data_IF_443459183393
#
_entry.id   IF_443459183393
#
_cell.length_a   1.000
_cell.length_b   1.000
_cell.length_c   1.000
_cell.angle_alpha   90.00
_cell.angle_beta   90.00
_cell.angle_gamma   90.00
#
_symmetry.space_group_name_H-M   'P 1'
#
loop_
_entity.id
_entity.type
_entity.pdbx_description
1 polymer ?
#
# COMPACT_ATOMS: atom_id res chain seq x y z
N UNK A 1 42.43 6.27 2.75
CA UNK A 1 41.64 5.24 1.95
C UNK A 1 39.97 5.57 2.41
N UNK A 2 39.09 5.88 2.50
CA UNK A 2 38.15 5.95 2.78
C UNK A 2 37.07 5.26 2.42
N UNK A 3 36.96 4.20 3.78
CA UNK A 3 35.90 3.48 4.03
C UNK A 3 34.61 3.84 4.08
N UNK A 4 34.30 4.17 2.88
CA UNK A 4 32.62 4.02 2.86
C UNK A 4 31.52 2.84 2.90
N UNK A 5 32.00 2.26 4.50
CA UNK A 5 30.72 1.42 5.27
C UNK A 5 29.51 2.15 4.81
N UNK A 6 28.91 1.98 3.63
CA UNK A 6 27.30 2.07 3.95
C UNK A 6 27.03 1.20 4.29
N UNK A 7 26.71 1.47 6.01
CA UNK A 7 25.88 0.56 6.48
C UNK A 7 24.50 0.75 6.37
N UNK A 8 24.61 -0.58 5.36
CA UNK A 8 22.87 -1.02 4.67
C UNK A 8 22.17 -1.68 6.42
N UNK A 9 21.32 -0.41 6.64
CA UNK A 9 20.42 -0.06 8.40
C UNK A 9 19.80 -1.27 7.78
N UNK A 10 19.56 -2.40 8.48
CA UNK A 10 18.56 -3.41 8.26
C UNK A 10 17.32 -2.45 8.91
N UNK A 11 16.01 -2.53 8.03
CA UNK A 11 14.70 -2.22 8.53
C UNK A 11 14.34 -2.98 9.72
N UNK A 12 13.63 -2.18 10.42
CA UNK A 12 13.32 -2.66 12.00
C UNK A 12 11.69 -2.53 11.70
N UNK A 13 11.05 -3.68 11.94
CA UNK A 13 9.67 -3.89 12.27
C UNK A 13 8.66 -2.35 12.25
N UNK A 14 9.50 -1.67 13.26
CA UNK A 14 8.58 -0.50 13.40
C UNK A 14 8.43 0.53 11.63
N UNK A 15 10.17 0.54 11.24
CA UNK A 15 9.66 0.98 9.82
C UNK A 15 9.10 0.71 8.83
N UNK A 16 7.91 -0.23 9.08
CA UNK A 16 6.88 -0.94 7.91
C UNK A 16 5.90 -0.27 8.74
N UNK A 17 5.41 0.60 9.69
CA UNK A 17 4.20 0.93 10.11
C UNK A 17 4.33 2.32 9.81
N UNK A 18 3.41 2.74 9.83
CA UNK A 18 2.48 4.05 9.90
C UNK A 18 3.05 5.38 10.58
N UNK A 19 3.86 5.95 10.40
CA UNK A 19 4.10 6.68 11.70
C UNK A 19 3.57 7.90 11.73
N UNK A 20 3.28 8.23 13.58
CA UNK A 20 2.26 9.67 13.43
C UNK A 20 3.12 10.49 14.43
N UNK A 21 2.87 11.93 14.49
CA UNK A 21 3.76 12.80 14.88
C UNK A 21 2.67 12.82 16.38
N UNK A 22 3.00 13.92 17.42
CA UNK A 22 2.59 13.80 18.42
C UNK A 22 0.77 14.92 18.53
N UNK A 23 0.62 15.10 17.67
CA UNK A 23 -0.72 15.92 16.74
C UNK A 23 -1.78 14.32 16.48
N UNK A 24 -1.18 13.05 16.67
CA UNK A 24 -1.77 12.11 15.47
C UNK A 24 -2.16 11.72 14.25
N UNK A 25 -0.86 13.23 13.35
CA UNK A 25 -1.36 12.89 12.07
C UNK A 25 -0.13 12.09 11.38
N UNK A 26 -0.39 11.41 10.04
CA UNK A 26 0.29 10.49 9.52
C UNK A 26 1.60 11.01 8.95
N UNK A 27 3.11 10.83 9.43
CA UNK A 27 4.16 11.28 8.67
C UNK A 27 4.33 10.78 7.58
N UNK A 28 4.72 11.40 6.14
CA UNK A 28 4.92 10.83 5.13
C UNK A 28 5.86 9.56 5.22
N UNK A 29 6.48 8.94 4.45
CA UNK A 29 7.09 7.80 3.75
C UNK A 29 8.06 8.14 2.50
N UNK A 30 9.19 7.94 2.42
CA UNK A 30 9.90 8.35 1.17
C UNK A 30 9.90 6.25 0.54
N UNK A 31 9.33 6.81 -0.78
CA UNK A 31 9.26 5.34 -1.44
C UNK A 31 10.21 5.72 -2.99
N UNK A 32 10.83 4.62 -3.11
CA UNK A 32 11.49 4.72 -4.41
C UNK A 32 10.38 4.32 -5.76
N UNK A 33 10.67 5.22 -6.79
CA UNK A 33 9.87 4.81 -7.59
C UNK A 33 9.96 3.91 -8.37
N UNK A 34 9.33 2.77 -9.19
CA UNK A 34 9.43 1.87 -10.18
C UNK A 34 10.09 2.50 -11.19
N UNK A 35 11.52 1.54 -11.69
CA UNK A 35 12.66 2.14 -12.78
C UNK A 35 12.70 3.05 -13.14
N UNK A 36 12.77 4.11 -11.92
CA UNK A 36 14.13 5.25 -11.99
C UNK A 36 14.95 5.46 -10.61
N UNK A 37 15.53 6.31 -10.58
CA UNK A 37 16.60 6.58 -9.40
C UNK A 37 15.56 7.72 -8.13
N UNK A 38 14.35 8.12 -8.68
CA UNK A 38 13.97 8.77 -7.90
C UNK A 38 13.28 8.17 -6.75
N UNK A 39 12.56 9.44 -5.72
CA UNK A 39 11.74 8.51 -5.07
C UNK A 39 11.12 9.95 -4.24
N UNK A 40 9.51 9.40 -3.76
CA UNK A 40 8.81 10.39 -3.54
C UNK A 40 8.40 10.51 -2.00
N UNK A 41 7.77 11.41 -1.73
CA UNK A 41 7.31 11.40 -0.35
C UNK A 41 5.71 10.94 -0.07
N UNK A 42 5.20 9.60 0.37
CA UNK A 42 3.90 9.29 0.21
C UNK A 42 3.20 9.41 1.61
N UNK A 43 2.20 10.19 1.71
CA UNK A 43 1.50 9.78 2.99
C UNK A 43 0.54 8.32 2.63
N UNK A 44 1.21 7.66 3.19
CA UNK A 44 0.38 6.15 3.30
C UNK A 44 -1.38 6.44 3.73
N UNK A 45 -1.83 5.71 2.24
CA UNK A 45 -3.20 5.30 2.57
C UNK A 45 -3.37 4.61 3.80
N UNK A 46 -5.25 4.98 4.17
CA UNK A 46 -5.66 4.07 5.65
C UNK A 46 -6.19 3.02 4.76
N UNK A 47 -6.58 2.20 6.12
CA UNK A 47 -7.60 1.03 5.74
C UNK A 47 -8.90 1.26 4.90
N UNK A 48 -9.41 2.87 5.76
CA UNK A 48 -10.50 3.32 4.88
C UNK A 48 -10.66 3.65 3.00
N UNK A 49 -9.22 4.23 3.45
CA UNK A 49 -9.00 5.19 2.34
C UNK A 49 -8.81 3.60 1.01
N UNK A 50 -7.84 2.85 1.31
CA UNK A 50 -7.88 1.60 0.15
C UNK A 50 -8.89 0.59 0.16
N UNK A 51 -10.29 0.90 1.02
CA UNK A 51 -11.79 0.23 0.99
C UNK A 51 -12.41 1.25 -0.33
N UNK A 52 -13.01 2.07 -0.06
CA UNK A 52 -12.69 3.07 -0.86
C UNK A 52 -12.96 3.14 -2.18
N UNK A 53 -11.63 2.97 -2.37
CA UNK A 53 -11.05 3.03 -4.32
C UNK A 53 -11.02 1.53 -4.52
N UNK A 54 -11.33 0.54 -3.51
CA UNK A 54 -11.38 -1.00 -3.77
C UNK A 54 -12.50 -1.60 -4.12
N UNK A 55 -13.52 -1.27 -5.07
CA UNK A 55 -14.60 -1.20 -5.75
C UNK A 55 -15.41 -2.12 -5.16
N UNK A 56 -16.41 -2.87 -5.46
CA UNK A 56 -17.42 -3.90 -5.33
C UNK A 56 -16.91 -5.26 -4.44
N UNK A 57 -15.80 -5.57 -5.04
CA UNK A 57 -15.11 -6.74 -4.31
C UNK A 57 -13.86 -6.47 -3.41
N UNK A 58 -14.16 -4.93 -2.58
CA UNK A 58 -13.34 -4.22 -0.99
C UNK A 58 -11.46 -4.32 -1.66
N UNK A 59 -11.75 -4.12 -3.00
CA UNK A 59 -10.02 -4.68 -3.15
C UNK A 59 -9.56 -4.16 -4.53
N UNK A 60 -8.73 -2.97 -3.88
CA UNK A 60 -7.93 -1.92 -4.88
C UNK A 60 -7.24 -2.51 -5.82
N UNK A 61 -7.77 -2.30 -7.16
CA UNK A 61 -6.95 -3.46 -8.56
C UNK A 61 -6.48 -1.70 -9.14
N UNK A 62 -5.03 -1.15 -9.10
CA UNK A 62 -4.57 0.07 -9.55
C UNK A 62 -4.82 -0.24 -11.23
N UNK A 63 -5.35 -1.61 -12.20
CA UNK A 63 -5.46 -1.23 -13.41
C UNK A 63 -7.28 -0.85 -13.87
N UNK A 64 -7.73 -0.69 -12.58
CA UNK A 64 -9.10 -0.71 -12.70
C UNK A 64 -9.50 0.51 -12.24
N UNK A 65 -9.17 1.30 -11.45
CA UNK A 65 -8.74 3.15 -11.05
C UNK A 65 -9.32 4.03 -12.31
N UNK A 66 -10.20 4.53 -12.25
CA UNK A 66 -10.39 5.57 -12.96
C UNK A 66 -9.53 6.83 -13.45
N UNK A 67 -9.21 7.85 -14.42
CA UNK A 67 -8.26 8.66 -14.52
C UNK A 67 -9.18 9.40 -13.11
N UNK A 68 -10.26 9.53 -12.98
CA UNK A 68 -10.24 10.47 -11.88
C UNK A 68 -9.42 9.70 -10.50
N UNK A 69 -9.87 8.66 -10.00
CA UNK A 69 -10.01 8.27 -9.08
C UNK A 69 -7.92 8.46 -8.46
N UNK A 70 -7.45 8.18 -9.57
CA UNK A 70 -5.80 8.25 -9.74
C UNK A 70 -5.18 9.91 -9.48
N UNK A 71 -6.09 10.99 -10.38
CA UNK A 71 -5.78 12.17 -9.49
C UNK A 71 -6.07 12.35 -8.43
N UNK A 72 -7.33 12.12 -7.92
CA UNK A 72 -7.49 11.86 -6.18
C UNK A 72 -6.29 11.55 -5.64
N UNK A 73 -5.93 10.16 -5.75
CA UNK A 73 -5.12 9.43 -4.76
C UNK A 73 -3.91 9.99 -4.65
N UNK A 74 -3.40 10.61 -6.13
CA UNK A 74 -2.10 11.22 -6.35
C UNK A 74 -2.17 12.99 -5.58
N UNK A 75 -3.27 13.93 -5.36
CA UNK A 75 -3.64 14.57 -4.56
C UNK A 75 -3.45 14.48 -3.05
N UNK A 76 -3.97 13.07 -2.69
CA UNK A 76 -4.31 13.04 -1.18
C UNK A 76 -3.11 12.49 -0.41
N UNK A 77 -2.37 11.67 -1.74
CA UNK A 77 -1.41 11.02 -0.68
C UNK A 77 0.12 10.90 -1.57
N UNK A 78 0.08 12.01 -2.44
CA UNK A 78 1.64 12.20 -2.90
C UNK A 78 2.03 13.89 -2.07
N UNK A 79 2.52 13.51 -0.81
CA UNK A 79 2.89 14.79 0.10
C UNK A 79 3.46 16.08 -0.95
N UNK A 80 3.95 16.01 -1.87
CA UNK A 80 4.53 17.21 -2.40
C UNK A 80 3.71 18.08 -3.22
N UNK A 81 2.57 17.16 -4.15
CA UNK A 81 1.65 17.70 -4.56
C UNK A 81 0.69 18.09 -3.60
N UNK A 82 0.22 17.38 -2.18
CA UNK A 82 -0.58 18.05 -1.14
C UNK A 82 -0.81 19.09 -0.62
N UNK A 83 0.89 19.22 -0.22
CA UNK A 83 1.32 20.89 0.07
C UNK A 83 1.82 21.67 -0.83
N UNK A 84 1.54 21.95 -1.84
CA UNK A 84 1.49 22.65 -2.90
C UNK A 84 0.77 23.23 -3.13
N UNK A 85 0.79 24.83 -2.74
CA UNK A 85 -0.59 25.33 -3.07
C UNK A 85 -1.01 25.75 -4.83
N UNK A 86 0.26 25.85 -5.05
CA UNK A 86 0.42 25.96 -7.39
C UNK A 86 0.15 24.97 -7.58
N UNK A 87 0.17 23.53 -7.56
CA UNK A 87 -0.14 22.39 -7.81
C UNK A 87 -0.75 21.12 -8.15
N UNK A 88 -1.77 21.04 -8.83
CA UNK A 88 -3.09 19.99 -8.59
C UNK A 88 -2.97 19.23 -9.61
N UNK A 89 -2.89 17.77 -9.34
CA UNK A 89 -3.20 16.58 -10.66
C UNK A 89 -4.71 16.87 -11.18
N UNK A 90 -4.89 17.24 -11.84
CA UNK A 90 -5.92 16.72 -12.52
C UNK A 90 -6.08 15.14 -13.51
N UNK A 91 -7.36 14.89 -13.77
CA UNK A 91 -7.54 14.23 -15.11
C UNK A 91 -6.99 14.09 -16.39
N UNK A 92 -6.90 15.27 -16.66
CA UNK A 92 -6.20 15.46 -17.87
C UNK A 92 -4.66 15.06 -18.33
N UNK A 93 -4.13 15.83 -16.84
CA UNK A 93 -2.25 14.85 -16.60
C UNK A 93 -2.28 14.05 -16.65
N UNK A 94 -2.96 13.20 -16.24
CA UNK A 94 -3.01 11.56 -15.88
C UNK A 94 -3.56 11.11 -17.27
N UNK A 95 -4.66 11.29 -17.88
CA UNK A 95 -4.79 11.03 -19.39
C UNK A 95 -3.94 11.07 -20.25
N UNK A 96 -2.40 12.42 -19.62
CA UNK A 96 -1.26 12.28 -20.84
C UNK A 96 -0.47 12.16 -20.05
N UNK A 97 -0.28 10.77 -19.24
CA UNK A 97 0.76 9.87 -18.75
C UNK A 97 1.34 10.84 -18.04
N UNK A 98 1.27 11.41 -17.20
CA UNK A 98 1.85 12.69 -16.03
C UNK A 98 3.44 12.79 -16.57
N UNK A 99 3.94 13.76 -17.43
CA UNK A 99 4.99 13.93 -18.17
C UNK A 99 5.93 14.06 -17.11
N UNK A 100 6.71 13.07 -16.68
CA UNK A 100 7.85 12.63 -15.42
C UNK A 100 7.74 11.22 -15.40
N UNK A 101 7.44 10.92 -14.39
CA UNK A 101 7.64 9.57 -14.00
C UNK A 101 6.44 8.59 -14.16
N UNK A 102 5.36 8.49 -15.45
CA UNK A 102 4.46 8.14 -15.30
C UNK A 102 3.27 7.53 -14.23
N UNK A 103 1.99 7.67 -14.76
CA UNK A 103 1.06 7.32 -13.36
C UNK A 103 1.34 6.36 -12.97
N UNK A 104 1.75 4.86 -13.54
CA UNK A 104 2.04 3.51 -13.04
C UNK A 104 2.71 3.39 -11.82
N UNK A 105 3.95 4.33 -12.22
CA UNK A 105 5.03 4.52 -11.37
C UNK A 105 4.71 5.12 -9.89
N UNK A 106 4.04 6.10 -10.04
CA UNK A 106 3.52 7.37 -8.98
C UNK A 106 2.60 6.40 -7.68
N UNK A 107 1.46 5.71 -8.86
CA UNK A 107 0.21 5.01 -8.22
C UNK A 107 1.08 2.91 -7.19
N UNK A 108 2.37 3.37 -7.98
CA UNK A 108 2.43 1.72 -7.58
C UNK A 108 3.26 2.29 -6.26
N UNK A 109 4.62 3.30 -6.06
CA UNK A 109 5.01 3.88 -5.03
C UNK A 109 4.08 3.70 -3.63
N UNK A 110 2.82 4.55 -4.01
CA UNK A 110 1.89 5.26 -2.74
C UNK A 110 1.34 4.10 -2.63
N UNK A 111 0.93 2.70 -3.13
CA UNK A 111 0.21 1.51 -2.89
C UNK A 111 1.58 0.63 -2.03
N UNK A 112 2.40 0.71 -2.08
CA UNK A 112 3.59 0.21 -1.60
C UNK A 112 3.80 1.01 -0.23
N UNK A 113 3.77 2.08 0.00
CA UNK A 113 3.98 2.50 1.24
C UNK A 113 2.75 2.54 2.20
N UNK A 114 1.63 2.14 1.52
CA UNK A 114 0.38 1.64 2.67
C UNK A 114 0.18 0.35 2.44
N UNK A 115 1.21 -0.58 2.42
CA UNK A 115 1.23 -1.77 2.93
C UNK A 115 -0.34 -3.05 2.12
N UNK A 116 -0.35 -2.73 0.57
CA UNK A 116 -1.26 -2.57 -0.26
C UNK A 116 -0.63 -4.51 -0.37
N UNK A 117 0.76 -4.38 -1.05
CA UNK A 117 1.49 -5.67 -1.11
C UNK A 117 1.16 -6.91 -0.37
N UNK A 118 1.46 -6.35 1.23
CA UNK A 118 1.22 -6.75 2.24
C UNK A 118 -0.08 -7.51 2.57
N UNK A 119 -1.74 -6.67 2.68
CA UNK A 119 -2.98 -7.09 2.35
C UNK A 119 -3.06 -7.87 1.61
N UNK A 120 -2.37 -8.05 0.28
CA UNK A 120 -2.74 -8.93 -0.62
C UNK A 120 -1.70 -10.34 -0.01
N UNK A 121 -0.75 -10.16 -0.02
CA UNK A 121 -0.19 -11.76 0.74
C UNK A 121 -1.22 -11.98 1.63
N UNK A 122 -1.14 -11.43 2.58
CA UNK A 122 -2.21 -12.01 4.12
C UNK A 122 -3.55 -12.34 3.34
N UNK A 123 -4.57 -11.74 2.68
CA UNK A 123 -5.85 -12.58 1.96
C UNK A 123 -4.98 -13.38 0.99
N UNK A 124 -4.60 -13.65 0.53
CA UNK A 124 -4.11 -14.77 -0.10
C UNK A 124 -3.42 -16.18 0.40
N UNK A 125 -2.79 -15.97 1.71
CA UNK A 125 -2.78 -16.63 2.44
C UNK A 125 -3.60 -16.92 3.43
N UNK A 126 -4.67 -16.11 3.43
CA UNK A 126 -6.08 -16.67 4.41
C UNK A 126 -6.95 -17.48 3.14
N UNK A 127 -7.44 -17.11 2.23
CA UNK A 127 -7.95 -18.13 1.16
C UNK A 127 -6.79 -19.43 0.99
N UNK A 128 -5.76 -19.19 1.14
CA UNK A 128 -5.07 -20.77 0.69
C UNK A 128 -5.34 -21.31 2.25
N UNK A 129 -5.61 -21.19 3.22
CA UNK A 129 -5.96 -21.87 4.59
C UNK A 129 -7.40 -22.19 4.12
N UNK A 130 -8.17 -21.36 3.91
CA UNK A 130 -9.34 -21.81 3.77
C UNK A 130 -9.59 -22.95 3.46
N UNK A 131 -9.52 -22.87 1.83
CA UNK A 131 -9.35 -23.93 1.27
C UNK A 131 -8.71 -25.69 2.00
N UNK A 132 -7.63 -24.79 2.70
CA UNK A 132 -7.15 -26.36 3.21
C UNK A 132 -7.93 -26.81 4.54
N UNK A 133 -8.65 -26.00 4.90
CA UNK A 133 -10.00 -26.42 6.16
C UNK A 133 -11.00 -27.27 5.71
N UNK A 134 -10.95 -26.67 4.01
CA UNK A 134 -12.84 -27.42 3.88
C UNK A 134 -12.42 -29.29 3.26
N UNK A 135 -11.35 -29.16 3.90
CA UNK A 135 -11.61 -30.99 4.13
C UNK A 135 -12.43 -31.41 5.13
N UNK A 136 -13.52 -31.45 5.07
CA UNK A 136 -14.79 -31.82 6.36
C UNK A 136 -14.12 -32.57 6.91
N UNK A 137 -13.41 -33.85 6.70
CA UNK A 137 -11.83 -34.50 8.01
C UNK A 137 -11.60 -33.72 9.29
N UNK A 138 -10.89 -32.62 8.59
CA UNK A 138 -9.82 -31.94 9.15
C UNK A 138 -10.50 -30.79 10.32
N UNK A 139 -11.50 -30.54 9.97
CA UNK A 139 -12.72 -29.30 10.78
C UNK A 139 -13.11 -30.51 11.86
N UNK A 140 -13.52 -31.64 11.52
CA UNK A 140 -13.90 -32.71 12.46
C UNK A 140 -13.02 -32.79 13.66
N UNK A 141 -11.77 -33.24 12.94
CA UNK A 141 -10.50 -33.73 13.96
C UNK A 141 -10.08 -32.55 15.11
N UNK A 142 -10.54 -31.18 14.47
CA UNK A 142 -10.14 -30.09 14.81
C UNK A 142 -11.08 -29.87 16.37
N UNK A 143 -12.46 -29.96 16.06
CA UNK A 143 -13.45 -30.02 16.92
C UNK A 143 -13.94 -30.75 17.98
N UNK A 144 -13.06 -32.14 17.56
CA UNK A 144 -12.70 -33.21 18.72
C UNK A 144 -11.89 -33.13 19.29
N UNK A 145 -11.17 -32.81 18.82
CA UNK A 145 -9.64 -32.23 19.66
C UNK A 145 -9.92 -31.26 20.71
N UNK A 146 -10.77 -29.88 20.01
CA UNK A 146 -11.10 -29.35 21.28
C UNK A 146 -12.14 -29.22 22.57
N UNK A 147 -12.74 -30.33 22.36
CA UNK A 147 -13.94 -30.92 23.23
C UNK A 147 -13.00 -31.69 23.96
N UNK A 148 -11.90 -32.52 23.30
CA UNK A 148 -11.30 -33.11 24.38
C UNK A 148 -10.45 -32.70 25.27
N UNK A 149 -10.52 -31.27 25.33
CA UNK A 149 -9.25 -30.57 26.60
C UNK A 149 -10.61 -29.71 26.87
N UNK A 150 -11.87 -29.69 26.99
CA UNK A 150 -12.91 -28.80 27.93
C UNK A 150 -13.16 -29.91 28.94
#
# INVERSE_FOLDING_TARGET
MSETTDEMNIAKPDDFFVTRNEDDELQPVTEPLPGVEESIRVIPMTMGDLNEYGGSEGQLNPAELSPEDVAEILNEHWYDVRESDDFDVTTEKVEDDMIGFGRDALVTAILRASGHDLQNALNMENLEMLNEIDDPGKLKQLMDLANEQA
#
